data_IF_747594155971
#
_entry.id   IF_747594155971
#
_cell.length_a   1.000
_cell.length_b   1.000
_cell.length_c   1.000
_cell.angle_alpha   90.00
_cell.angle_beta   90.00
_cell.angle_gamma   90.00
#
_symmetry.space_group_name_H-M   'P 1'
#
loop_
_entity.id
_entity.type
_entity.pdbx_description
1 polymer ?
#
# COMPACT_ATOMS: atom_id res chain seq x y z
N UNK A 1 6.48 3.42 -14.41
CA UNK A 1 7.60 2.17 -14.32
C UNK A 1 6.98 0.83 -14.15
N UNK A 2 7.37 0.20 -14.62
CA UNK A 2 6.54 -1.35 -14.80
C UNK A 2 6.86 -1.77 -13.15
N UNK A 3 6.07 -2.67 -12.54
CA UNK A 3 5.89 -3.21 -11.76
C UNK A 3 6.64 -4.98 -11.83
N UNK A 4 7.82 -5.35 -11.05
CA UNK A 4 8.66 -6.30 -11.57
C UNK A 4 7.75 -8.02 -10.64
N UNK A 5 6.63 -7.74 -9.57
CA UNK A 5 6.25 -8.33 -9.37
C UNK A 5 4.95 -9.19 -10.48
N UNK A 6 4.22 -7.91 -10.94
CA UNK A 6 3.46 -8.91 -11.49
C UNK A 6 3.55 -8.11 -12.99
N UNK A 7 3.90 -7.23 -13.38
CA UNK A 7 4.19 -6.46 -14.78
C UNK A 7 3.57 -5.60 -15.30
N UNK A 8 2.86 -5.21 -14.45
CA UNK A 8 1.66 -4.02 -14.92
C UNK A 8 2.07 -2.69 -14.15
N UNK A 9 1.76 -1.74 -14.66
CA UNK A 9 1.88 0.17 -14.58
C UNK A 9 1.90 -0.06 -13.25
N UNK A 10 3.06 0.89 -12.85
CA UNK A 10 3.23 1.44 -11.20
C UNK A 10 2.69 2.88 -11.36
N UNK A 11 2.20 3.90 -10.17
CA UNK A 11 2.02 4.92 -10.38
C UNK A 11 2.67 5.67 -9.14
N UNK A 12 3.37 6.83 -9.65
CA UNK A 12 4.44 7.65 -8.58
C UNK A 12 3.27 8.29 -7.70
N UNK A 13 3.72 8.21 -6.37
CA UNK A 13 2.76 8.43 -5.18
C UNK A 13 2.53 9.99 -4.92
N UNK A 14 1.64 10.63 -4.89
CA UNK A 14 1.56 12.14 -5.39
C UNK A 14 2.22 12.55 -3.65
N UNK A 15 3.84 13.36 -4.16
CA UNK A 15 4.46 14.46 -3.13
C UNK A 15 4.09 15.04 -2.85
N UNK A 16 3.68 15.31 -1.49
CA UNK A 16 3.00 16.60 -0.81
C UNK A 16 3.80 18.27 -1.61
N UNK A 17 3.49 18.55 -2.09
CA UNK A 17 3.75 19.94 -3.12
C UNK A 17 4.16 21.27 -1.69
N UNK A 18 3.65 21.04 -0.66
CA UNK A 18 3.65 21.69 0.74
C UNK A 18 5.35 21.63 1.50
N UNK A 19 6.00 20.52 0.94
CA UNK A 19 7.33 20.55 1.20
C UNK A 19 7.95 21.16 0.21
N UNK A 20 8.96 22.66 0.69
CA UNK A 20 9.82 22.98 0.14
C UNK A 20 11.12 22.07 -0.60
N UNK A 21 10.73 20.77 -0.02
CA UNK A 21 12.35 19.65 -0.60
C UNK A 21 12.01 18.82 -1.58
N UNK A 22 12.93 19.15 -2.65
CA UNK A 22 12.83 17.80 -3.58
C UNK A 22 12.79 16.28 -2.80
N UNK A 23 12.10 15.28 -2.83
CA UNK A 23 12.20 14.00 -2.08
C UNK A 23 13.49 13.35 -2.70
N UNK A 24 14.86 13.17 -1.23
CA UNK A 24 15.17 11.67 -2.22
C UNK A 24 14.90 10.76 -2.68
N UNK A 25 13.69 10.15 -2.29
CA UNK A 25 13.48 9.01 -3.46
C UNK A 25 12.14 9.27 -3.74
N UNK A 26 11.66 8.54 -5.00
CA UNK A 26 10.10 8.73 -5.40
C UNK A 26 9.61 7.01 -5.44
N UNK A 27 8.55 7.19 -4.65
CA UNK A 27 7.86 6.08 -4.29
C UNK A 27 7.33 5.95 -5.71
N UNK A 28 7.39 4.38 -5.91
CA UNK A 28 6.17 3.69 -7.17
C UNK A 28 5.48 2.58 -6.26
N UNK A 29 4.32 2.71 -6.86
CA UNK A 29 3.10 1.41 -6.49
C UNK A 29 2.28 0.76 -7.41
N UNK A 30 2.28 -0.22 -7.41
CA UNK A 30 1.24 -1.30 -8.25
C UNK A 30 0.06 -1.05 -8.00
N UNK A 31 -1.24 -0.61 -8.41
CA UNK A 31 -2.33 -0.60 -7.79
C UNK A 31 -2.74 -2.32 -8.17
N UNK A 32 -2.40 -2.73 -8.79
CA UNK A 32 -2.60 -4.40 -9.32
C UNK A 32 -2.47 -5.24 -7.69
N UNK A 33 -0.66 -5.32 -7.54
CA UNK A 33 -0.27 -6.00 -6.59
C UNK A 33 0.42 -5.52 -5.25
N UNK A 34 -0.08 -4.07 -5.16
CA UNK A 34 0.73 -2.97 -4.30
C UNK A 34 1.97 -3.51 -3.73
N UNK A 35 3.05 -4.02 -4.64
CA UNK A 35 4.16 -3.83 -4.18
C UNK A 35 4.89 -2.15 -4.71
N UNK A 36 5.49 -1.91 -3.87
CA UNK A 36 6.46 -0.53 -3.92
C UNK A 36 7.55 -0.91 -4.16
N UNK A 37 8.36 0.08 -4.79
CA UNK A 37 9.47 0.27 -5.71
C UNK A 37 9.98 2.05 -4.84
N UNK A 38 10.92 1.88 -4.46
CA UNK A 38 11.60 2.90 -4.09
C UNK A 38 12.43 3.16 -5.30
N UNK A 39 12.70 4.95 -6.12
CA UNK A 39 13.62 5.27 -6.62
C UNK A 39 14.52 6.02 -6.37
N UNK A 40 15.55 6.12 -6.06
CA UNK A 40 17.00 7.38 -5.79
C UNK A 40 16.61 8.65 -7.01
N UNK A 41 16.62 9.33 -6.56
CA UNK A 41 16.21 10.93 -7.75
C UNK A 41 17.33 11.20 -8.15
N UNK A 42 18.54 11.04 -7.34
CA UNK A 42 20.20 11.67 -7.87
C UNK A 42 20.86 10.60 -8.63
N UNK A 43 20.37 9.25 -8.39
CA UNK A 43 21.08 7.96 -8.96
C UNK A 43 20.84 7.27 -9.79
N UNK A 44 19.38 7.51 -9.74
CA UNK A 44 18.37 7.06 -10.37
C UNK A 44 17.85 5.27 -9.91
N UNK A 45 19.35 4.67 -8.91
CA UNK A 45 18.80 3.49 -7.93
C UNK A 45 17.43 3.24 -7.66
N UNK A 46 17.66 1.76 -8.06
CA UNK A 46 15.96 1.36 -7.73
C UNK A 46 16.59 0.12 -6.80
N UNK A 47 15.16 0.58 -5.67
CA UNK A 47 15.17 -0.43 -4.61
C UNK A 47 13.88 -0.83 -4.19
N UNK A 48 14.07 -2.22 -4.39
CA UNK A 48 12.64 -3.16 -4.04
C UNK A 48 11.93 -3.52 -2.84
N UNK A 49 10.75 -3.13 -2.25
CA UNK A 49 10.24 -3.41 -1.04
C UNK A 49 10.22 -5.10 -1.08
N UNK A 50 10.47 -6.00 -0.06
CA UNK A 50 10.38 -7.16 0.02
C UNK A 50 8.84 -7.26 0.12
N UNK A 51 8.19 -8.50 -0.06
CA UNK A 51 6.65 -9.61 0.47
C UNK A 51 6.15 -8.93 1.80
N UNK A 52 5.64 -8.43 2.26
CA UNK A 52 4.74 -8.11 3.84
C UNK A 52 3.85 -9.14 4.07
N UNK A 53 3.95 -9.66 5.06
CA UNK A 53 2.41 -10.16 5.23
C UNK A 53 1.29 -9.22 5.50
N UNK A 54 0.36 -9.79 5.28
CA UNK A 54 -1.21 -9.01 4.89
C UNK A 54 -1.66 -7.86 6.23
N UNK A 55 -1.11 -8.29 7.61
CA UNK A 55 -1.16 -7.96 9.41
C UNK A 55 -0.24 -6.65 9.15
N UNK A 56 0.91 -7.01 8.11
CA UNK A 56 1.99 -5.62 8.30
C UNK A 56 2.18 -5.06 6.96
N UNK A 57 1.40 -5.30 6.22
CA UNK A 57 1.34 -4.35 4.46
C UNK A 57 0.95 -2.76 4.76
N UNK A 58 -0.53 -2.78 5.41
CA UNK A 58 -1.28 -1.76 5.27
C UNK A 58 -1.29 -1.00 6.47
N UNK A 59 -1.43 0.08 6.44
CA UNK A 59 -1.48 1.30 7.55
C UNK A 59 -3.10 1.53 7.70
N UNK A 60 -3.88 2.10 8.70
CA UNK A 60 -4.90 2.36 8.82
C UNK A 60 -5.41 4.07 8.04
N UNK A 61 -6.44 3.57 7.70
CA UNK A 61 -7.09 5.14 7.08
C UNK A 61 -7.90 6.22 8.67
N UNK A 62 -7.52 7.18 8.58
CA UNK A 62 -7.44 7.76 9.38
C UNK A 62 -8.53 9.00 9.50
N UNK A 63 -9.67 9.33 9.36
CA UNK A 63 -10.88 10.51 8.80
C UNK A 63 -10.71 11.15 9.82
N UNK A 64 -10.27 12.36 10.39
CA UNK A 64 -10.34 13.62 10.53
C UNK A 64 -11.91 14.14 10.56
N UNK A 65 -12.69 14.27 9.92
CA UNK A 65 -13.63 14.46 9.64
C UNK A 65 -15.17 13.88 8.74
N UNK A 66 -14.46 12.60 8.74
CA UNK A 66 -15.35 11.84 8.52
C UNK A 66 -15.90 10.17 9.50
N UNK A 67 -17.16 9.58 9.71
CA UNK A 67 -17.39 8.55 10.26
C UNK A 67 -17.53 7.83 8.99
N UNK A 68 -16.58 7.14 9.04
CA UNK A 68 -16.24 5.93 7.90
C UNK A 68 -16.89 4.52 8.92
N UNK A 69 -18.14 4.03 8.89
CA UNK A 69 -17.83 2.99 9.86
C UNK A 69 -16.77 1.88 9.36
N UNK A 70 -16.43 1.46 10.42
CA UNK A 70 -15.24 0.80 10.85
C UNK A 70 -14.15 1.08 10.47
N UNK A 71 -12.78 0.29 10.46
CA UNK A 71 -11.69 0.48 10.85
C UNK A 71 -11.03 0.14 9.26
N UNK A 72 -10.71 1.14 8.38
CA UNK A 72 -10.23 0.81 7.08
C UNK A 72 -8.48 0.76 6.53
N UNK A 73 -8.19 0.12 5.60
CA UNK A 73 -7.07 0.13 4.79
C UNK A 73 -6.78 1.46 4.36
N UNK A 74 -5.97 1.84 4.13
CA UNK A 74 -5.56 2.85 3.26
C UNK A 74 -4.31 1.95 2.27
N UNK A 75 -4.94 2.31 0.85
CA UNK A 75 -3.92 1.43 -0.29
C UNK A 75 -3.49 2.40 -0.78
N UNK A 76 -3.63 3.92 -1.63
CA UNK A 76 -3.09 4.75 -2.04
C UNK A 76 -3.20 6.04 -1.61
N UNK A 77 -2.64 6.96 -2.01
CA UNK A 77 -2.66 8.54 -2.22
C UNK A 77 -3.82 8.66 -0.42
N UNK A 78 -4.89 9.28 -1.25
CA UNK A 78 -5.96 9.45 0.01
C UNK A 78 -7.38 8.19 -0.49
N UNK A 79 -6.90 7.21 -0.85
CA UNK A 79 -7.53 6.11 -0.74
C UNK A 79 -7.93 4.86 -0.25
N UNK A 80 -8.54 4.29 0.25
CA UNK A 80 -8.59 2.75 0.84
C UNK A 80 -8.99 2.03 0.03
N UNK A 81 -8.70 0.44 0.70
CA UNK A 81 -8.46 -0.61 -0.30
C UNK A 81 -10.24 -0.88 -0.55
N UNK A 82 -11.21 -0.48 0.10
CA UNK A 82 -12.18 -0.34 -0.57
C UNK A 82 -12.70 0.42 -1.13
N UNK A 83 -12.25 1.31 -1.60
CA UNK A 83 -12.25 2.44 -2.62
C UNK A 83 -13.04 3.79 -2.32
N UNK A 84 -13.14 3.94 -0.72
CA UNK A 84 -13.43 5.42 -0.13
C UNK A 84 -12.03 6.20 -0.45
N UNK A 85 -12.56 7.17 -1.38
CA UNK A 85 -11.59 8.60 -1.50
C UNK A 85 -11.85 9.55 -0.17
N UNK A 86 -11.23 10.32 0.12
CA UNK A 86 -11.01 11.13 1.34
C UNK A 86 -9.89 12.22 1.43
N UNK A 87 -9.86 13.45 1.15
CA UNK A 87 -8.87 14.27 0.51
C UNK A 87 -7.91 14.50 2.01
N UNK A 88 -8.68 14.75 3.12
CA UNK A 88 -7.85 14.93 4.49
C UNK A 88 -7.55 13.73 5.31
N UNK A 89 -7.51 12.72 4.13
CA UNK A 89 -7.07 11.34 4.85
C UNK A 89 -5.88 11.10 5.60
N UNK A 90 -5.57 11.02 7.03
CA UNK A 90 -3.87 11.18 7.28
C UNK A 90 -3.65 9.72 7.41
N UNK A 91 -2.19 9.75 6.67
CA UNK A 91 -1.58 8.72 6.89
C UNK A 91 -0.26 8.67 8.11
N UNK A 92 -0.48 7.97 8.96
CA UNK A 92 0.11 7.17 10.40
C UNK A 92 0.70 5.82 10.24
N UNK A 93 2.45 5.86 9.84
CA UNK A 93 2.73 4.75 9.38
C UNK A 93 3.09 3.97 10.95
N UNK A 94 2.57 4.59 11.97
CA UNK A 94 2.58 4.26 13.44
C UNK A 94 1.21 3.20 13.72
N UNK A 95 0.63 3.49 13.21
CA UNK A 95 -1.00 3.07 12.80
C UNK A 95 -1.41 2.13 11.90
N UNK A 96 -0.74 0.66 12.35
CA UNK A 96 -1.13 -0.54 11.12
C UNK A 96 -2.64 -0.98 11.15
N UNK A 97 -2.99 -1.24 10.08
CA UNK A 97 -4.52 -2.06 9.61
C UNK A 97 -4.19 -3.30 10.11
N UNK A 98 -5.13 -3.53 10.70
CA UNK A 98 -5.29 -5.29 11.51
C UNK A 98 -6.06 -5.91 10.92
N UNK A 99 -6.41 -7.01 9.99
CA UNK A 99 -7.77 -7.46 9.23
C UNK A 99 -8.16 -8.24 10.51
N UNK A 100 -7.79 -8.59 11.78
CA UNK A 100 -8.35 -9.30 12.68
C UNK A 100 -9.97 -8.41 13.69
N UNK A 101 -8.96 -7.53 13.42
CA UNK A 101 -9.92 -6.13 14.04
C UNK A 101 -11.68 -6.33 13.83
N UNK A 102 -12.40 -6.45 15.02
CA UNK A 102 -13.58 -6.67 14.90
C UNK A 102 -14.22 -5.84 14.12
N UNK A 103 -14.07 -4.23 14.10
CA UNK A 103 -14.61 -3.50 13.14
C UNK A 103 -13.51 -3.14 11.71
N UNK A 104 -12.68 -4.22 11.48
CA UNK A 104 -12.15 -3.99 10.52
C UNK A 104 -12.68 -3.92 9.84
N UNK A 105 -13.35 -3.21 8.37
CA UNK A 105 -13.62 -3.20 6.85
C UNK A 105 -13.66 -4.18 6.34
N UNK A 106 -15.06 -5.15 5.89
CA UNK A 106 -15.01 -6.70 6.05
C UNK A 106 -14.38 -6.11 4.10
N UNK A 107 -14.68 -5.24 3.48
CA UNK A 107 -14.70 -4.83 2.06
C UNK A 107 -12.94 -5.11 1.36
N UNK A 108 -12.30 -4.37 2.76
CA UNK A 108 -10.86 -3.88 3.31
C UNK A 108 -10.02 -5.45 3.56
N UNK A 109 -10.70 -6.46 3.88
CA UNK A 109 -10.39 -7.96 4.14
C UNK A 109 -10.27 -8.75 2.82
N UNK A 110 -11.13 -8.70 2.27
CA UNK A 110 -11.41 -9.25 1.16
C UNK A 110 -10.73 -8.48 -0.28
N UNK A 111 -9.96 -7.49 0.07
CA UNK A 111 -9.56 -6.46 -1.29
C UNK A 111 -8.11 -6.79 -0.93
N UNK A 112 -7.55 -6.83 0.70
CA UNK A 112 -6.30 -7.10 0.71
C UNK A 112 -6.06 -8.93 0.76
N UNK A 113 -7.04 -9.40 1.02
CA UNK A 113 -6.51 -11.28 0.73
C UNK A 113 -6.43 -11.37 -0.82
N UNK A 114 -7.40 -10.33 -1.38
CA UNK A 114 -7.38 -10.71 -3.23
C UNK A 114 -5.88 -10.21 -3.45
N UNK A 115 -4.96 -8.82 -3.32
CA UNK A 115 -4.14 -8.74 -3.33
C UNK A 115 -3.18 -9.12 -2.81
N UNK A 116 -3.40 -9.90 -1.39
CA UNK A 116 -2.16 -10.95 -1.50
C UNK A 116 -2.19 -12.09 -2.26
N UNK A 117 -3.10 -12.87 -2.85
CA UNK A 117 -3.28 -13.77 -3.72
C UNK A 117 -2.37 -13.64 -4.68
N UNK A 118 -2.37 -12.14 -5.28
CA UNK A 118 -1.83 -11.48 -6.70
C UNK A 118 -0.39 -11.80 -6.30
N UNK A 119 0.24 -11.86 -5.27
CA UNK A 119 1.86 -11.76 -5.13
C UNK A 119 2.01 -13.41 -5.48
N UNK A 120 3.43 -13.69 -5.98
CA UNK A 120 3.79 -15.19 -6.90
C UNK A 120 4.17 -15.59 -4.92
N UNK A 121 3.81 -17.26 -5.09
CA UNK A 121 4.23 -17.97 -4.21
C UNK A 121 5.65 -18.04 -3.60
N UNK A 122 6.41 -18.16 -4.61
CA UNK A 122 7.92 -17.66 -3.95
C UNK A 122 8.45 -16.70 -3.34
N UNK A 123 7.87 -15.52 -3.37
CA UNK A 123 8.33 -14.18 -3.23
C UNK A 123 7.01 -14.02 -1.38
N UNK A 124 6.67 -15.10 -1.15
CA UNK A 124 5.76 -14.93 0.11
C UNK A 124 6.53 -16.06 0.34
N UNK A 125 7.62 -16.56 0.50
CA UNK A 125 8.43 -17.82 0.88
C UNK A 125 7.28 -19.05 1.26
N UNK A 126 6.29 -19.00 0.47
CA UNK A 126 5.24 -20.20 0.06
C UNK A 126 6.04 -21.26 -1.06
N UNK A 127 7.03 -21.57 -1.09
CA UNK A 127 7.26 -22.65 -1.79
C UNK A 127 7.08 -23.54 -1.21
N UNK A 128 6.34 -24.53 -2.60
CA UNK A 128 6.36 -26.09 -2.59
C UNK A 128 7.77 -26.97 -2.06
N UNK A 129 8.00 -27.31 -0.90
CA UNK A 129 8.67 -28.29 -0.48
C UNK A 129 8.14 -30.01 -1.10
N UNK A 130 8.25 -29.71 -2.52
CA UNK A 130 8.39 -30.83 -2.92
C UNK A 130 6.76 -31.68 -3.12
#
# INVERSE_FOLDING_TARGET
>A
MRCDVCGHEMSLWPTDEELDSVPLMDTWTCLWCHADTFRHVESGKIERVPYWPLDSRWERAVFPHFDSAGIHARAFATTTLCGIEAADMLSDDSIMWNPDESASCQACKEMAELVDSRWPRNLRGLEDRG
#
